data_IF_544832852257
#
_entry.id   IF_544832852257
#
_cell.length_a   1.000
_cell.length_b   1.000
_cell.length_c   1.000
_cell.angle_alpha   90.00
_cell.angle_beta   90.00
_cell.angle_gamma   90.00
#
_symmetry.space_group_name_H-M   'P 1'
#
loop_
_entity.id
_entity.type
_entity.pdbx_description
1 polymer ?
#
# COMPACT_ATOMS: atom_id res chain seq x y z
N UNK A 1 -7.97 -10.49 16.52
CA UNK A 1 -7.14 -11.53 15.47
C UNK A 1 -5.76 -11.68 15.93
N UNK A 2 -5.20 -12.32 16.63
CA UNK A 2 -3.78 -13.06 16.80
C UNK A 2 -3.28 -13.50 15.75
N UNK A 3 -2.27 -13.27 15.20
CA UNK A 3 -1.12 -13.87 13.86
C UNK A 3 -0.21 -13.48 13.74
N UNK A 4 1.04 -13.95 13.13
CA UNK A 4 2.55 -14.15 12.98
C UNK A 4 3.01 -12.24 12.66
N UNK A 5 2.22 -11.83 11.76
CA UNK A 5 1.75 -10.67 11.82
C UNK A 5 1.86 -9.57 13.10
N UNK A 6 0.89 -9.89 13.39
CA UNK A 6 0.35 -9.04 14.69
C UNK A 6 1.62 -8.95 15.84
N UNK A 7 2.05 -10.16 16.41
CA UNK A 7 3.38 -10.26 17.08
C UNK A 7 4.50 -9.92 16.63
N UNK A 8 4.78 -9.80 15.27
CA UNK A 8 6.04 -9.43 14.42
C UNK A 8 6.07 -7.45 15.07
N UNK A 9 4.59 -6.67 14.53
CA UNK A 9 4.71 -5.75 14.34
C UNK A 9 3.82 -4.48 15.60
N UNK A 10 3.95 -5.84 16.92
CA UNK A 10 3.18 -5.64 18.04
C UNK A 10 1.90 -4.38 17.55
N UNK A 11 1.19 -4.92 16.58
CA UNK A 11 -0.53 -4.75 16.42
C UNK A 11 -1.70 -5.12 16.80
N UNK A 12 -2.52 -4.95 16.62
CA UNK A 12 -3.73 -5.61 17.57
C UNK A 12 -4.29 -6.26 16.08
N UNK A 13 -4.30 -5.82 15.31
CA UNK A 13 -5.24 -6.21 13.78
C UNK A 13 -4.15 -6.42 12.93
N UNK A 14 -4.36 -7.63 12.30
CA UNK A 14 -3.24 -7.71 11.16
C UNK A 14 -3.71 -7.20 9.78
N UNK A 15 -3.88 -5.25 9.86
CA UNK A 15 -4.41 -4.62 8.87
C UNK A 15 -3.19 -3.76 9.07
N UNK A 16 -2.48 -3.84 7.77
CA UNK A 16 -1.87 -2.76 7.34
C UNK A 16 -2.57 -1.66 6.26
N UNK A 17 -2.40 -0.38 6.44
CA UNK A 17 -2.56 0.63 5.31
C UNK A 17 -1.22 1.08 4.74
N UNK A 18 -1.35 0.52 3.43
CA UNK A 18 -0.30 0.44 2.25
C UNK A 18 0.26 2.12 2.44
N UNK A 19 1.49 2.33 1.75
CA UNK A 19 2.59 3.24 1.64
C UNK A 19 1.63 3.81 -0.30
N UNK A 20 1.10 4.99 0.39
CA UNK A 20 0.40 5.60 -0.89
C UNK A 20 0.84 7.02 -0.74
N UNK A 21 2.13 7.26 -2.11
CA UNK A 21 2.79 8.77 -2.29
C UNK A 21 1.47 9.62 -2.33
N UNK A 22 2.06 10.75 -1.84
CA UNK A 22 1.11 12.01 -1.52
C UNK A 22 -0.52 12.06 -0.67
N UNK A 23 -0.85 10.92 -0.66
CA UNK A 23 -2.13 10.57 0.27
C UNK A 23 -1.82 9.78 1.62
N UNK A 24 -0.71 8.58 2.17
CA UNK A 24 -0.27 8.24 3.14
C UNK A 24 0.49 9.05 3.96
N UNK A 25 0.37 10.40 5.06
CA UNK A 25 0.75 11.37 5.21
C UNK A 25 0.73 10.82 6.98
N UNK A 26 1.35 11.90 7.67
CA UNK A 26 1.30 11.37 9.73
C UNK A 26 -0.26 11.16 10.02
N UNK A 27 -0.75 12.09 9.75
CA UNK A 27 -2.47 11.82 9.98
C UNK A 27 -3.02 10.44 9.70
N UNK A 28 -3.34 10.24 8.74
CA UNK A 28 -3.83 8.84 7.78
C UNK A 28 -2.92 7.56 8.73
N UNK A 29 -1.20 7.43 8.84
CA UNK A 29 -0.30 7.02 9.71
C UNK A 29 -0.89 6.69 10.85
N UNK A 30 -1.21 7.59 11.52
CA UNK A 30 -1.35 7.80 12.88
C UNK A 30 -2.90 6.94 13.59
N UNK A 31 -3.99 7.75 12.47
CA UNK A 31 -5.18 7.19 12.48
C UNK A 31 -5.47 5.58 12.54
N UNK A 32 -4.44 5.35 11.65
CA UNK A 32 -4.86 3.15 11.24
C UNK A 32 -4.18 2.81 12.31
N UNK A 33 -3.09 3.85 12.74
CA UNK A 33 -2.16 3.01 14.00
C UNK A 33 -2.92 3.15 15.21
N UNK A 34 -3.80 4.14 16.21
CA UNK A 34 -4.35 4.27 16.91
C UNK A 34 -5.86 2.99 16.51
N UNK A 35 -6.50 3.14 15.49
CA UNK A 35 -7.51 2.33 15.07
C UNK A 35 -6.84 0.13 15.34
N UNK A 36 -5.39 0.42 15.94
CA UNK A 36 -5.38 -1.26 16.15
C UNK A 36 -4.68 -1.89 14.99
N UNK A 37 -4.49 -0.79 13.83
CA UNK A 37 -3.68 -1.47 12.71
C UNK A 37 -1.98 -0.96 12.52
N UNK A 38 -1.83 -1.17 11.37
CA UNK A 38 -0.01 -0.41 11.34
C UNK A 38 -0.22 0.46 9.78
N UNK A 39 -0.57 2.20 10.35
CA UNK A 39 -0.36 2.82 9.14
C UNK A 39 1.03 3.04 8.93
N UNK A 40 1.41 3.47 7.59
CA UNK A 40 2.41 4.02 6.79
C UNK A 40 2.50 4.99 6.08
N UNK A 41 3.80 5.84 7.01
CA UNK A 41 4.11 7.36 5.82
C UNK A 41 4.99 6.91 4.64
N UNK A 42 4.08 7.41 3.49
CA UNK A 42 4.42 7.07 2.19
C UNK A 42 5.27 8.15 1.70
N UNK A 43 6.75 7.75 1.73
CA UNK A 43 8.15 8.58 1.27
C UNK A 43 7.91 8.84 -0.17
N UNK A 44 7.86 7.82 -1.06
CA UNK A 44 7.67 7.66 -2.38
C UNK A 44 8.89 8.76 -2.70
N UNK A 45 8.41 9.71 -3.80
CA UNK A 45 10.29 10.75 -4.12
C UNK A 45 10.01 11.73 -3.24
N UNK A 46 9.71 11.64 -1.80
CA UNK A 46 10.13 13.10 -0.79
C UNK A 46 11.08 13.04 -0.31
N UNK A 47 11.55 14.18 0.12
CA UNK A 47 13.01 14.60 0.78
C UNK A 47 12.92 14.20 2.04
N UNK A 48 13.94 13.59 2.68
CA UNK A 48 14.39 12.91 4.02
C UNK A 48 13.87 13.68 4.85
N UNK A 49 13.96 15.25 4.93
CA UNK A 49 13.66 16.22 5.57
C UNK A 49 11.93 15.90 5.79
N UNK A 50 11.16 15.82 5.16
CA UNK A 50 10.04 16.45 4.69
C UNK A 50 9.58 14.79 5.59
N UNK A 51 10.28 13.83 5.23
CA UNK A 51 10.05 12.46 6.31
C UNK A 51 10.16 12.42 7.36
N UNK A 52 11.33 12.97 7.98
CA UNK A 52 11.29 13.31 8.97
C UNK A 52 10.56 14.11 9.72
N UNK A 53 9.90 15.27 9.00
CA UNK A 53 8.93 16.04 9.75
C UNK A 53 7.39 14.87 9.95
N UNK A 54 7.05 14.40 8.88
CA UNK A 54 6.29 13.58 8.90
C UNK A 54 6.06 12.29 10.05
N UNK A 55 7.17 11.97 10.40
CA UNK A 55 7.78 10.51 11.25
C UNK A 55 7.32 11.45 12.62
N UNK A 56 7.98 12.78 12.99
CA UNK A 56 7.48 13.31 14.17
C UNK A 56 6.30 13.84 14.71
N UNK A 57 5.74 14.62 13.33
CA UNK A 57 4.32 14.42 13.47
C UNK A 57 3.65 13.59 14.08
N UNK A 58 3.69 11.87 13.61
CA UNK A 58 2.96 11.37 13.61
C UNK A 58 3.13 10.31 15.07
N UNK A 59 4.32 10.56 15.80
CA UNK A 59 5.01 10.60 17.18
C UNK A 59 4.05 11.35 18.12
N UNK A 60 3.48 12.44 17.73
CA UNK A 60 2.60 13.60 18.80
C UNK A 60 1.19 12.99 18.70
N UNK A 61 0.92 12.30 17.63
CA UNK A 61 -0.56 11.45 17.22
C UNK A 61 -1.00 10.24 17.99
N UNK A 62 0.34 9.58 17.97
CA UNK A 62 0.08 8.33 18.69
C UNK A 62 1.13 7.70 19.31
N UNK A 63 1.18 6.57 20.19
CA UNK A 63 2.37 6.20 20.75
C UNK A 63 2.35 4.77 20.38
N UNK A 64 1.24 4.64 19.14
CA UNK A 64 1.56 2.90 18.91
C UNK A 64 2.56 2.60 17.44
N UNK A 65 2.30 1.70 17.13
CA UNK A 65 3.14 1.17 15.76
C UNK A 65 3.06 1.85 14.86
N UNK A 66 3.67 2.11 14.16
CA UNK A 66 3.60 3.16 12.60
C UNK A 66 4.72 2.98 12.15
N UNK A 67 4.89 2.96 10.78
CA UNK A 67 5.85 2.75 9.60
C UNK A 67 6.18 4.04 8.37
N UNK A 68 7.47 3.12 7.51
CA UNK A 68 7.33 4.36 6.65
C UNK A 68 7.77 3.19 4.85
N UNK A 69 7.01 4.14 4.36
CA UNK A 69 7.23 3.13 2.70
C UNK A 69 8.55 4.03 2.69
N UNK A 70 9.20 3.15 1.89
CA UNK A 70 10.30 3.57 0.54
C UNK A 70 10.03 2.89 -0.44
N UNK A 71 9.91 3.79 -1.72
CA UNK A 71 10.32 3.90 -2.58
C UNK A 71 12.09 3.49 -3.02
N UNK A 72 12.46 2.48 -3.73
CA UNK A 72 13.81 2.42 -3.34
C UNK A 72 14.62 3.25 -4.68
N UNK A 73 13.56 3.32 -5.69
CA UNK A 73 14.51 3.57 -7.00
C UNK A 73 14.09 5.66 -6.91
N UNK A 74 13.50 6.02 -5.50
CA UNK A 74 13.80 7.53 -5.15
C UNK A 74 15.11 7.93 -5.10
N UNK A 75 15.57 9.30 -5.68
CA UNK A 75 17.00 9.97 -5.66
C UNK A 75 17.10 10.03 -3.82
N UNK A 76 16.30 10.40 -3.40
CA UNK A 76 16.20 10.19 -1.65
C UNK A 76 16.00 9.13 -0.87
N UNK A 77 16.06 7.84 -1.69
CA UNK A 77 16.09 6.46 -0.98
C UNK A 77 17.26 6.60 0.12
N UNK A 78 18.53 6.69 -0.44
CA UNK A 78 19.20 6.51 0.86
C UNK A 78 19.30 7.40 1.91
N UNK A 79 18.90 8.65 1.78
CA UNK A 79 18.55 9.70 2.75
C UNK A 79 17.50 9.15 3.76
N UNK A 80 16.74 8.84 3.51
CA UNK A 80 15.11 8.61 3.86
C UNK A 80 15.64 7.13 5.23
N UNK A 81 16.35 6.28 4.33
CA UNK A 81 17.00 4.92 5.07
C UNK A 81 17.50 5.37 6.24
N UNK A 82 18.48 6.81 6.09
CA UNK A 82 19.04 6.74 7.07
C UNK A 82 18.00 7.42 8.60
N UNK A 83 17.36 8.64 7.75
CA UNK A 83 15.93 9.13 8.96
C UNK A 83 15.09 7.60 9.54
N UNK A 84 15.18 6.60 9.06
CA UNK A 84 14.43 5.43 9.67
C UNK A 84 15.26 5.32 10.50
N UNK A 85 16.01 5.23 10.75
CA UNK A 85 17.20 4.64 12.01
C UNK A 85 17.09 5.76 13.14
N UNK A 86 17.58 7.00 12.63
CA UNK A 86 17.79 8.23 13.23
C UNK A 86 16.05 8.63 14.10
N UNK A 87 15.42 8.66 13.46
CA UNK A 87 14.18 8.61 13.77
C UNK A 87 13.59 7.72 14.73
N UNK A 88 14.34 6.64 14.62
CA UNK A 88 13.66 5.06 15.60
C UNK A 88 12.75 4.42 15.19
N UNK A 89 12.10 4.46 13.84
CA UNK A 89 10.96 3.76 12.91
C UNK A 89 11.46 2.43 13.32
N UNK A 90 10.50 1.92 13.30
CA UNK A 90 10.50 0.18 14.11
C UNK A 90 10.12 -0.69 12.48
N UNK A 91 9.64 -0.04 11.67
CA UNK A 91 8.76 -0.88 10.48
C UNK A 91 9.19 -0.18 9.58
N UNK A 92 9.43 -0.36 8.34
CA UNK A 92 9.73 -0.22 6.92
C UNK A 92 9.14 -0.97 6.01
N UNK A 93 8.28 -0.40 5.30
CA UNK A 93 8.13 -1.66 4.31
C UNK A 93 8.76 -0.16 2.90
N UNK A 94 8.82 -1.47 1.91
CA UNK A 94 9.92 -1.07 0.71
C UNK A 94 9.40 -1.59 -0.73
N UNK A 95 9.19 -0.55 -1.91
CA UNK A 95 8.74 -1.17 -2.92
C UNK A 95 9.90 -0.60 -4.48
N UNK A 96 9.63 -1.01 -5.72
CA UNK A 96 10.25 -0.45 -6.50
C UNK A 96 11.84 -0.70 -6.36
N UNK A 97 12.36 -2.05 -6.15
CA UNK A 97 13.90 -2.11 -5.61
C UNK A 97 14.60 -3.17 -5.26
N UNK A 98 15.57 -3.07 -4.43
CA UNK A 98 16.13 -4.15 -3.83
C UNK A 98 16.82 -3.51 -2.68
N UNK A 99 16.22 -3.51 -1.15
CA UNK A 99 16.86 -3.16 0.21
C UNK A 99 17.83 -3.48 0.36
N UNK A 100 18.45 -4.77 0.08
CA UNK A 100 19.58 -5.28 0.64
C UNK A 100 20.90 -4.50 1.29
N UNK A 101 20.77 -3.37 0.37
CA UNK A 101 22.09 -2.46 0.76
C UNK A 101 21.82 -1.69 2.06
N UNK A 102 20.51 -1.79 2.44
CA UNK A 102 20.08 -0.56 3.74
C UNK A 102 19.63 -1.91 5.25
N UNK A 103 20.13 -3.52 4.65
CA UNK A 103 19.32 -4.43 5.45
C UNK A 103 20.16 -4.38 6.45
N UNK A 104 21.62 -4.39 6.57
CA UNK A 104 22.25 -4.47 7.82
C UNK A 104 21.95 -3.46 8.71
N UNK A 105 22.22 -2.22 8.29
CA UNK A 105 21.91 -0.92 8.89
C UNK A 105 20.72 -1.12 9.93
N UNK A 106 19.48 -0.98 9.02
CA UNK A 106 18.35 -1.52 9.59
C UNK A 106 18.04 -2.75 10.27
N UNK A 107 18.55 -3.97 10.14
CA UNK A 107 18.27 -4.91 11.30
C UNK A 107 19.26 -4.34 12.75
N UNK A 108 20.68 -3.84 12.59
CA UNK A 108 21.38 -3.31 13.72
C UNK A 108 20.24 -2.55 14.27
N UNK A 109 19.39 -1.73 14.05
CA UNK A 109 18.71 -0.76 14.37
C UNK A 109 17.53 -0.96 15.09
N UNK A 110 17.08 -2.45 15.10
CA UNK A 110 16.11 -3.56 15.26
C UNK A 110 14.57 -2.96 14.51
N UNK A 111 15.10 -2.85 13.19
CA UNK A 111 13.71 -2.31 12.05
C UNK A 111 13.19 -3.91 11.74
N UNK A 112 12.03 -3.94 11.39
CA UNK A 112 11.33 -4.57 10.77
C UNK A 112 11.16 -4.17 9.25
N UNK A 113 12.21 -5.11 8.09
CA UNK A 113 11.47 -4.95 7.15
C UNK A 113 10.55 -5.56 6.07
N UNK A 114 9.76 -5.15 5.99
CA UNK A 114 9.21 -5.77 4.95
C UNK A 114 8.77 -5.46 3.36
N UNK A 115 9.41 -5.93 2.35
CA UNK A 115 9.11 -5.85 1.15
C UNK A 115 8.00 -5.70 0.35
N UNK A 116 7.36 -4.87 -0.41
CA UNK A 116 6.36 -5.39 -1.85
C UNK A 116 6.76 -6.54 -2.33
N UNK A 117 6.47 -7.26 -2.73
CA UNK A 117 6.75 -8.05 -3.95
C UNK A 117 5.48 -8.65 -4.58
N UNK A 118 5.87 -8.59 -6.11
CA UNK A 118 4.81 -9.15 -7.29
C UNK A 118 5.46 -10.82 -7.88
N UNK A 119 6.26 -11.44 -7.25
CA UNK A 119 6.34 -12.37 -7.83
C UNK A 119 7.14 -13.53 -6.73
N UNK A 120 6.96 -14.91 -7.22
CA UNK A 120 8.05 -15.82 -6.14
C UNK A 120 9.58 -15.74 -6.19
N UNK A 121 9.93 -15.44 -7.50
CA UNK A 121 11.34 -14.93 -7.36
C UNK A 121 12.14 -14.20 -6.33
N UNK A 122 10.97 -13.09 -6.72
CA UNK A 122 11.32 -12.05 -5.74
C UNK A 122 11.20 -12.38 -4.25
N UNK A 123 9.93 -12.97 -4.01
CA UNK A 123 9.95 -13.21 -2.52
C UNK A 123 11.05 -14.47 -2.23
N UNK A 124 11.43 -14.81 -2.69
CA UNK A 124 12.90 -16.13 -2.50
C UNK A 124 13.79 -14.92 -2.18
N UNK A 125 13.85 -13.87 -3.50
CA UNK A 125 15.31 -12.97 -3.09
C UNK A 125 15.17 -12.41 -1.65
N UNK A 126 13.97 -11.62 -1.40
CA UNK A 126 13.95 -10.87 -0.48
C UNK A 126 13.98 -11.38 0.89
N UNK A 127 13.45 -12.69 1.11
CA UNK A 127 14.05 -13.51 2.41
C UNK A 127 15.11 -13.70 2.87
N UNK A 128 16.01 -14.02 1.16
CA UNK A 128 17.23 -14.33 1.42
C UNK A 128 17.89 -13.30 2.45
N UNK A 129 17.65 -11.61 1.53
CA UNK A 129 18.44 -10.36 2.20
C UNK A 129 17.75 -9.77 3.40
N UNK A 130 16.91 -11.43 4.37
CA UNK A 130 16.73 -11.12 5.41
C UNK A 130 15.52 -9.58 5.80
N UNK A 131 14.25 -10.52 5.29
CA UNK A 131 13.48 -9.58 5.34
C UNK A 131 12.26 -10.36 6.04
N UNK A 132 11.45 -9.23 7.00
CA UNK A 132 11.18 -10.23 8.38
C UNK A 132 9.70 -10.86 7.98
N UNK A 133 9.18 -10.11 6.86
CA UNK A 133 7.44 -10.70 6.26
C UNK A 133 7.82 -9.91 4.98
N UNK A 134 6.43 -10.33 3.97
CA UNK A 134 6.62 -9.86 2.84
C UNK A 134 4.89 -9.71 2.49
N UNK A 135 4.77 -8.17 1.83
CA UNK A 135 3.36 -8.29 1.37
C UNK A 135 3.59 -8.77 -0.11
N UNK A 136 2.60 -9.64 -0.64
CA UNK A 136 2.36 -10.08 -1.61
C UNK A 136 1.24 -9.55 -2.07
N UNK A 137 1.67 -8.94 -3.35
CA UNK A 137 0.69 -7.58 -4.14
C UNK A 137 0.43 -7.89 -5.63
N UNK A 138 -1.06 -8.32 -5.57
CA UNK A 138 -1.54 -8.71 -6.84
C UNK A 138 -1.97 -7.44 -7.81
N UNK A 139 -1.55 -7.49 -8.68
CA UNK A 139 -2.44 -6.75 -9.96
C UNK A 139 -3.57 -5.96 -9.43
N UNK A 140 -4.59 -6.37 -9.18
CA UNK A 140 -5.79 -5.63 -8.43
C UNK A 140 -5.39 -3.99 -7.17
N UNK A 141 -4.45 -4.06 -7.38
CA UNK A 141 -3.50 -2.91 -6.34
C UNK A 141 -3.78 -1.57 -7.59
N UNK A 142 -4.08 -0.25 -6.99
CA UNK A 142 -3.97 0.82 -7.23
C UNK A 142 -2.53 1.19 -7.27
N UNK A 143 -2.03 2.44 -8.22
CA UNK A 143 -0.48 3.10 -8.78
C UNK A 143 0.30 1.69 -9.13
N UNK A 144 1.27 1.30 -9.63
CA UNK A 144 2.31 0.23 -9.70
C UNK A 144 1.70 -0.78 -9.51
N UNK A 145 1.52 -1.54 -10.68
CA UNK A 145 1.02 -3.16 -10.57
C UNK A 145 2.18 -4.23 -10.68
N UNK A 146 2.10 -5.57 -10.47
CA UNK A 146 2.96 -6.72 -11.47
C UNK A 146 1.83 -7.26 -12.23
N UNK A 147 1.94 -8.34 -12.35
CA UNK A 147 0.51 -9.35 -14.03
C UNK A 147 -0.42 -9.99 -13.03
N UNK A 148 0.24 -11.21 -11.94
CA UNK A 148 -0.29 -11.66 -11.10
C UNK A 148 -1.59 -11.00 -10.62
N UNK A 149 -2.43 -11.93 -10.36
CA UNK A 149 -3.77 -11.60 -9.81
C UNK A 149 -3.88 -12.42 -8.40
N UNK A 150 -4.01 -11.42 -7.12
CA UNK A 150 -3.49 -11.80 -5.59
C UNK A 150 -4.29 -13.04 -5.29
N UNK A 151 -5.49 -13.65 -5.99
CA UNK A 151 -6.10 -15.38 -5.80
C UNK A 151 -4.94 -16.32 -6.24
N UNK A 152 -3.90 -16.15 -6.65
CA UNK A 152 -3.31 -16.96 -8.09
C UNK A 152 -1.20 -16.60 -6.91
N UNK A 153 -1.54 -15.32 -6.92
CA UNK A 153 -0.04 -15.15 -5.96
C UNK A 153 0.24 -15.44 -4.53
N UNK A 154 -0.76 -14.96 -4.11
CA UNK A 154 -0.63 -15.28 -2.10
C UNK A 154 -0.56 -16.69 -1.94
N UNK A 155 -1.03 -18.11 -2.76
CA UNK A 155 -0.58 -19.17 -2.02
C UNK A 155 0.51 -19.38 -2.99
N UNK A 156 0.89 -19.13 -4.09
CA UNK A 156 2.50 -19.18 -4.49
C UNK A 156 3.47 -19.31 -3.55
N UNK A 157 3.49 -17.56 -3.12
CA UNK A 157 4.42 -17.20 -2.12
C UNK A 157 4.37 -17.53 -0.98
N UNK A 158 3.11 -18.26 -0.53
CA UNK A 158 3.25 -19.35 1.16
C UNK A 158 3.45 -19.99 1.08
N UNK A 159 4.02 -20.66 0.01
CA UNK A 159 4.05 -22.01 -0.52
C UNK A 159 5.47 -21.95 -0.52
N UNK A 160 6.13 -21.03 -0.84
CA UNK A 160 7.55 -20.42 -1.06
C UNK A 160 8.76 -19.95 -0.43
N UNK A 161 8.10 -19.29 0.58
CA UNK A 161 9.17 -18.91 1.53
C UNK A 161 8.42 -19.18 3.03
N UNK A 162 9.25 -19.09 3.71
CA UNK A 162 9.07 -19.16 5.51
C UNK A 162 8.84 -18.21 6.40
N UNK A 163 8.84 -17.08 5.81
CA UNK A 163 8.32 -15.92 6.65
C UNK A 163 7.37 -15.38 6.88
N UNK A 164 6.11 -14.85 7.59
CA UNK A 164 4.97 -14.44 7.39
C UNK A 164 4.24 -13.58 6.09
N UNK A 165 3.69 -13.81 5.34
CA UNK A 165 2.79 -13.42 3.91
C UNK A 165 1.93 -12.55 4.24
N UNK A 166 1.74 -11.14 3.75
CA UNK A 166 0.73 -10.21 4.05
C UNK A 166 0.24 -9.78 2.44
N UNK A 167 -0.92 -10.63 2.24
CA UNK A 167 -1.73 -10.44 1.05
C UNK A 167 -2.13 -8.83 0.88
N UNK A 168 -2.04 -8.57 -0.15
CA UNK A 168 -2.10 -6.74 -0.46
C UNK A 168 -2.79 -6.88 -2.37
N UNK A 169 -3.78 -5.94 -2.37
CA UNK A 169 -4.42 -5.98 -3.68
C UNK A 169 -5.99 -7.16 -3.86
N UNK A 170 -6.84 -6.07 -3.99
CA UNK A 170 -8.11 -6.55 -4.31
C UNK A 170 -8.68 -6.93 -3.02
N UNK A 171 -8.91 -6.56 -2.05
CA UNK A 171 -8.96 -6.62 -0.97
C UNK A 171 -9.88 -5.59 -0.40
N UNK A 172 -11.25 -5.42 -0.38
CA UNK A 172 -12.31 -4.07 0.40
C UNK A 172 -12.47 -4.35 1.49
N UNK A 173 -12.87 -5.68 1.99
CA UNK A 173 -14.09 -6.13 3.46
C UNK A 173 -13.32 -7.01 3.81
N UNK A 174 -14.06 -7.77 4.83
CA UNK A 174 -14.05 -8.98 5.99
C UNK A 174 -13.77 -10.21 4.75
N UNK A 175 -14.72 -10.55 3.41
CA UNK A 175 -14.63 -11.13 2.83
C UNK A 175 -13.42 -11.72 2.23
N UNK A 176 -12.70 -10.06 2.10
CA UNK A 176 -11.10 -10.03 1.04
C UNK A 176 -10.15 -11.01 2.52
N UNK A 177 -10.24 -10.29 3.43
CA UNK A 177 -9.71 -10.37 4.68
C UNK A 177 -9.33 -12.10 4.94
N UNK A 178 -10.87 -12.83 4.57
CA UNK A 178 -11.40 -14.10 5.25
C UNK A 178 -10.14 -14.66 4.10
N UNK A 179 -10.44 -14.76 2.40
CA UNK A 179 -10.00 -14.93 1.90
C UNK A 179 -8.76 -15.26 1.44
N UNK A 180 -7.77 -14.08 2.44
CA UNK A 180 -6.44 -14.20 1.84
C UNK A 180 -5.67 -15.09 3.26
N UNK A 181 -6.56 -14.84 4.42
CA UNK A 181 -6.06 -15.70 5.23
C UNK A 181 -6.81 -17.23 5.02
N UNK A 182 -7.30 -17.97 3.81
CA UNK A 182 -7.78 -19.04 3.65
C UNK A 182 -6.46 -19.59 2.41
N UNK A 183 -6.12 -18.19 2.08
CA UNK A 183 -4.88 -18.19 0.67
C UNK A 183 -3.50 -18.23 1.86
N UNK A 184 -3.33 -18.58 2.67
CA UNK A 184 -2.24 -18.96 3.68
C UNK A 184 -1.79 -17.05 4.42
N UNK A 185 -1.96 -15.91 3.92
CA UNK A 185 -1.34 -15.12 4.25
C UNK A 185 -2.02 -14.90 5.67
N UNK A 186 -0.85 -14.33 6.33
CA UNK A 186 -1.00 -13.78 8.15
C UNK A 186 -1.16 -12.59 8.52
N UNK A 187 -1.88 -11.92 7.30
CA UNK A 187 -2.38 -10.16 7.10
C UNK A 187 -2.83 -9.72 6.34
N UNK A 188 -3.11 -8.73 5.93
CA UNK A 188 -3.45 -7.85 5.09
C UNK A 188 -3.13 -6.35 4.87
N UNK A 189 -2.75 -5.69 3.68
CA UNK A 189 -2.05 -4.89 3.01
C UNK A 189 -3.44 -4.13 2.77
N UNK A 190 -4.32 -3.16 2.83
CA UNK A 190 -5.32 -2.08 1.99
C UNK A 190 -4.53 -0.65 1.75
N UNK A 191 -5.16 -0.05 0.65
CA UNK A 191 -4.50 1.37 0.06
C UNK A 191 -6.31 1.93 0.15
N UNK A 192 -6.68 1.54 -1.08
CA UNK A 192 -7.52 2.88 -1.63
C UNK A 192 -8.87 3.08 -0.58
N UNK A 193 -9.48 1.52 0.52
CA UNK A 193 -10.16 1.94 1.46
C UNK A 193 -10.36 3.23 2.00
N UNK A 194 -9.08 2.70 2.52
CA UNK A 194 -8.10 4.18 4.17
C UNK A 194 -7.89 5.20 2.84
N UNK A 195 -8.17 5.60 1.53
CA UNK A 195 -7.59 7.14 1.01
C UNK A 195 -9.31 7.65 1.14
N UNK A 196 -10.16 7.16 1.68
CA UNK A 196 -11.58 7.66 1.40
C UNK A 196 -11.61 7.71 3.25
N UNK A 197 -11.12 7.73 4.04
CA UNK A 197 -11.31 7.74 5.42
C UNK A 197 -11.52 9.25 6.16
N UNK A 198 -11.82 9.44 7.03
CA UNK A 198 -11.96 10.76 7.67
C UNK A 198 -10.04 11.58 7.85
N UNK A 199 -9.40 10.82 8.00
CA UNK A 199 -7.84 10.92 8.70
C UNK A 199 -6.76 10.95 7.76
N UNK A 200 -7.98 10.72 6.15
CA UNK A 200 -6.99 11.22 5.22
C UNK A 200 -6.92 12.23 4.39
N UNK A 201 -6.03 13.30 4.41
CA UNK A 201 -6.48 14.69 3.82
C UNK A 201 -6.27 14.76 2.25
N UNK A 202 -6.32 13.84 1.52
CA UNK A 202 -6.46 13.80 0.44
C UNK A 202 -7.86 14.89 0.08
N UNK A 203 -8.02 15.62 -1.10
CA UNK A 203 -8.85 16.58 -1.80
C UNK A 203 -10.05 15.64 -1.77
N UNK A 204 -11.07 16.42 -1.61
CA UNK A 204 -12.14 15.60 -1.07
C UNK A 204 -13.25 15.19 -2.93
N UNK A 205 -12.51 15.94 -3.56
CA UNK A 205 -13.12 15.72 -5.05
C UNK A 205 -12.22 13.78 -5.32
N UNK A 206 -11.46 13.86 -4.75
CA UNK A 206 -10.31 11.90 -5.11
C UNK A 206 -11.59 11.37 -4.15
N UNK A 207 -12.20 11.82 -2.95
CA UNK A 207 -12.79 10.62 -2.40
C UNK A 207 -13.83 10.57 -2.77
N UNK A 208 -14.31 11.50 -3.13
CA UNK A 208 -15.83 11.55 -4.22
C UNK A 208 -15.69 10.74 -5.31
N UNK A 209 -14.52 10.87 -5.96
CA UNK A 209 -14.39 10.10 -7.36
C UNK A 209 -14.00 8.57 -6.69
N UNK A 210 -13.71 8.19 -5.65
CA UNK A 210 -13.66 6.92 -5.38
C UNK A 210 -15.00 6.06 -5.21
N UNK A 211 -15.80 6.90 -4.36
CA UNK A 211 -16.92 6.04 -3.33
C UNK A 211 -17.90 6.06 -4.99
N UNK A 212 -17.75 7.16 -5.86
CA UNK A 212 -19.04 7.27 -6.96
C UNK A 212 -17.92 5.84 -7.76
N UNK A 213 -17.27 5.59 -7.64
CA UNK A 213 -16.27 4.12 -8.89
C UNK A 213 -17.15 2.89 -9.16
N UNK A 214 -17.37 2.40 -10.29
CA UNK A 214 -18.40 1.73 -10.73
C UNK A 214 -17.11 0.61 -10.60
N UNK A 215 -17.28 -1.00 -11.16
CA UNK A 215 -16.54 -2.29 -11.15
C UNK A 215 -15.84 -1.55 -12.78
N UNK A 216 -16.16 -1.41 -13.39
CA UNK A 216 -15.27 -1.22 -14.68
C UNK A 216 -14.79 0.01 -15.23
N UNK A 217 -14.36 0.71 -13.51
CA UNK A 217 -13.65 1.85 -13.84
C UNK A 217 -12.35 2.18 -13.88
N UNK A 218 -11.84 0.84 -13.23
CA UNK A 218 -10.48 0.64 -13.16
C UNK A 218 -9.61 0.38 -14.68
N UNK A 219 -8.59 1.26 -15.13
CA UNK A 219 -7.84 0.86 -15.98
C UNK A 219 -6.54 0.56 -15.50
N UNK A 220 -5.77 0.51 -16.17
CA UNK A 220 -4.48 0.25 -16.34
C UNK A 220 -3.51 0.50 -17.78
N UNK A 221 -2.40 1.64 -17.27
CA UNK A 221 -1.76 2.46 -18.73
C UNK A 221 -0.73 2.07 -18.25
N UNK A 222 -0.11 2.00 -19.14
CA UNK A 222 2.08 1.85 -19.27
C UNK A 222 1.99 0.48 -19.47
N UNK A 223 1.32 -0.15 -19.93
CA UNK A 223 2.03 -1.76 -20.49
C UNK A 223 2.79 -2.00 -21.55
N UNK A 224 2.94 -0.99 -22.50
CA UNK A 224 3.82 -0.98 -23.87
C UNK A 224 5.16 -0.31 -23.31
N UNK A 225 4.82 0.50 -21.90
CA UNK A 225 6.66 1.03 -21.37
C UNK A 225 7.20 -0.33 -20.42
N UNK A 226 6.15 -0.94 -19.94
CA UNK A 226 6.61 -1.69 -18.97
C UNK A 226 6.38 -1.21 -17.38
N UNK A 227 5.93 -0.25 -16.93
CA UNK A 227 5.61 0.49 -15.94
C UNK A 227 4.10 0.67 -15.92
N UNK A 228 3.37 -0.85 -15.64
CA UNK A 228 2.14 -0.67 -15.74
C UNK A 228 1.84 -0.21 -14.22
N UNK A 229 0.41 0.84 -14.40
CA UNK A 229 -0.46 2.07 -13.56
C UNK A 229 -1.46 1.83 -13.50
N UNK A 230 -2.42 1.25 -12.28
CA UNK A 230 -3.93 1.33 -12.33
C UNK A 230 -4.37 2.68 -11.63
N UNK A 231 -5.36 2.66 -12.32
CA UNK A 231 -6.01 4.39 -11.50
C UNK A 231 -7.43 4.05 -12.26
N UNK A 232 -8.47 5.49 -11.98
CA UNK A 232 -9.90 5.35 -12.14
C UNK A 232 -9.65 6.32 -13.60
N UNK A 233 -10.58 5.84 -14.74
CA UNK A 233 -10.82 5.93 -15.86
C UNK A 233 -11.40 7.67 -15.58
N UNK A 234 -10.62 8.55 -16.31
CA UNK A 234 -11.01 9.77 -16.49
C UNK A 234 -10.54 10.27 -17.98
N UNK A 235 -10.37 11.78 -18.12
CA UNK A 235 -9.48 12.51 -19.35
C UNK A 235 -8.54 11.86 -19.76
N UNK A 236 -7.30 12.15 -18.48
CA UNK A 236 -6.25 12.05 -18.84
C UNK A 236 -5.92 10.22 -18.82
N UNK A 237 -6.25 9.16 -18.61
CA UNK A 237 -6.14 7.81 -18.80
C UNK A 237 -6.25 7.41 -19.97
N UNK A 238 -7.70 8.46 -20.45
CA UNK A 238 -8.33 7.94 -21.54
C UNK A 238 -7.82 8.50 -22.54
N UNK A 239 -7.15 9.47 -22.54
CA UNK A 239 -6.22 10.62 -23.92
C UNK A 239 -4.77 9.09 -23.57
N UNK A 240 -4.06 8.67 -22.39
CA UNK A 240 -2.85 7.77 -22.11
C UNK A 240 -3.21 7.07 -22.62
N UNK A 241 -4.34 6.13 -22.93
CA UNK A 241 -4.22 5.06 -23.47
C UNK A 241 -4.64 4.69 -24.95
N UNK A 242 -5.37 5.89 -25.47
CA UNK A 242 -5.48 6.51 -26.81
C UNK A 242 -3.96 5.99 -27.43
N UNK A 243 -2.93 7.35 -26.94
CA UNK A 243 -1.70 7.38 -27.17
C UNK A 243 -1.08 6.13 -27.14
N UNK A 244 -1.29 5.55 -26.31
CA UNK A 244 -0.39 3.87 -26.23
C UNK A 244 -0.68 3.16 -26.95
N UNK A 245 -2.09 3.08 -27.63
CA UNK A 245 -2.28 2.41 -28.89
C UNK A 245 -1.96 2.50 -30.20
N UNK A 246 -1.92 3.77 -30.37
CA UNK A 246 -1.14 4.15 -31.29
C UNK A 246 0.16 4.61 -31.62
N UNK A 247 1.14 3.71 -30.45
CA UNK A 247 2.22 3.25 -30.86
C UNK A 247 3.23 5.35 -29.80
N UNK A 248 2.66 5.51 -29.14
CA UNK A 248 3.73 6.69 -28.83
C UNK A 248 4.42 6.19 -27.90
N UNK A 249 5.92 6.46 -27.94
CA UNK A 249 7.16 6.32 -27.33
C UNK A 249 6.85 6.83 -25.71
N UNK A 250 7.43 6.67 -24.64
CA UNK A 250 7.51 6.82 -23.30
C UNK A 250 7.75 7.85 -22.90
N UNK A 251 8.51 9.07 -23.57
CA UNK A 251 8.61 10.21 -23.06
C UNK A 251 7.04 11.15 -23.39
N UNK A 252 6.22 10.78 -24.56
CA UNK A 252 5.15 11.43 -25.07
C UNK A 252 4.11 11.13 -23.50
N UNK A 253 4.37 9.52 -23.25
CA UNK A 253 2.98 9.16 -21.85
C UNK A 253 3.42 9.65 -21.03
N UNK A 254 5.08 9.64 -20.68
CA UNK A 254 4.99 10.24 -19.48
C UNK A 254 5.02 11.68 -18.91
N UNK A 255 5.35 12.73 -20.36
CA UNK A 255 4.46 13.93 -20.00
C UNK A 255 3.06 13.86 -19.74
N UNK A 256 2.25 13.16 -19.55
CA UNK A 256 0.76 13.07 -19.96
C UNK A 256 0.17 12.73 -17.89
N UNK A 257 1.13 12.38 -17.23
CA UNK A 257 1.74 11.46 -15.87
C UNK A 257 2.23 12.25 -15.12
N UNK A 258 3.30 13.08 -15.81
CA UNK A 258 3.90 13.91 -14.72
C UNK A 258 3.16 14.78 -13.85
N UNK A 259 3.44 14.74 -12.55
CA UNK A 259 2.73 15.13 -11.76
C UNK A 259 1.56 15.03 -11.57
N UNK A 260 0.96 14.31 -12.54
CA UNK A 260 -0.89 14.01 -12.74
C UNK A 260 -1.32 13.57 -10.91
N UNK A 261 -0.37 12.54 -10.00
CA UNK A 261 -1.09 12.13 -9.09
C UNK A 261 -0.98 13.22 -7.73
N UNK A 262 0.04 13.94 -7.45
CA UNK A 262 -0.21 15.24 -6.99
C UNK A 262 -1.64 15.73 -7.01
N UNK A 263 -1.35 16.34 -8.30
CA UNK A 263 -2.52 17.02 -8.99
C UNK A 263 -4.25 16.66 -8.53
N UNK A 264 -4.16 15.36 -8.67
CA UNK A 264 -5.43 14.90 -7.93
C UNK A 264 -5.65 14.50 -6.53
N UNK A 265 -4.54 14.80 -6.04
CA UNK A 265 -4.53 14.06 -4.35
C UNK A 265 -4.55 15.49 -3.86
N UNK A 266 -3.59 16.38 -4.11
CA UNK A 266 -3.29 17.86 -3.64
C UNK A 266 -4.33 18.88 -3.87
N UNK A 267 -4.88 19.17 -5.54
CA UNK A 267 -5.54 20.18 -5.98
C UNK A 267 -6.54 19.76 -6.38
N UNK A 268 -7.10 18.17 -6.53
CA UNK A 268 -8.49 17.77 -6.77
C UNK A 268 -8.84 17.83 -8.53
N UNK A 269 -7.80 18.22 -9.07
CA UNK A 269 -8.19 17.82 -10.30
C UNK A 269 -7.89 15.95 -10.98
N UNK A 270 -8.91 15.38 -10.28
CA UNK A 270 -9.67 14.24 -10.76
C UNK A 270 -9.86 14.09 -12.19
N UNK A 271 -10.14 15.07 -12.89
CA UNK A 271 -10.40 14.74 -14.27
C UNK A 271 -8.75 14.82 -15.28
N UNK A 272 -8.00 15.51 -15.20
CA UNK A 272 -6.70 15.72 -15.45
C UNK A 272 -5.66 14.76 -14.76
N UNK A 273 -5.61 14.77 -13.45
CA UNK A 273 -4.45 13.97 -13.00
C UNK A 273 -4.83 12.85 -12.78
N UNK A 274 -4.29 11.87 -12.01
CA UNK A 274 -4.08 10.44 -12.12
C UNK A 274 -4.63 9.89 -10.41
N UNK A 275 -5.94 9.25 -10.85
CA UNK A 275 -6.77 8.73 -9.65
C UNK A 275 -6.54 7.61 -8.99
N UNK A 276 -5.02 6.84 -8.50
CA UNK A 276 -4.59 5.88 -8.20
C UNK A 276 -5.60 5.22 -7.22
N UNK A 277 -6.14 3.99 -7.86
CA UNK A 277 -6.89 3.20 -6.91
C UNK A 277 -7.07 1.86 -7.44
N UNK A 278 -7.25 0.56 -6.71
CA UNK A 278 -7.33 -0.53 -6.88
C UNK A 278 -8.60 -0.74 -7.39
N UNK A 279 -9.18 -2.36 -8.17
CA UNK A 279 -10.02 -2.47 -8.27
C UNK A 279 -11.28 -2.20 -7.42
N UNK A 280 -10.98 -2.79 -6.13
CA UNK A 280 -11.96 -2.70 -5.28
C UNK A 280 -12.90 -1.31 -5.33
N UNK A 281 -12.27 -0.22 -5.88
CA UNK A 281 -12.84 1.29 -5.55
C UNK A 281 -14.40 1.12 -6.27
N UNK A 282 -14.76 0.24 -6.70
CA UNK A 282 -16.27 0.28 -7.08
C UNK A 282 -17.05 -0.22 -5.81
N UNK A 283 -16.32 -1.46 -4.61
CA UNK A 283 -17.08 -1.83 -3.36
C UNK A 283 -16.78 -0.75 -2.38
N UNK A 284 -16.15 0.37 -2.77
CA UNK A 284 -16.05 1.33 -1.44
C UNK A 284 -17.10 2.28 -1.69
N UNK A 285 -17.75 2.60 -0.87
CA UNK A 285 -19.29 3.49 -1.02
C UNK A 285 -19.81 4.81 0.20
N UNK A 286 -18.94 4.50 0.69
CA UNK A 286 -19.35 5.41 2.31
C UNK A 286 -17.96 5.67 2.68
N UNK A 287 -17.80 6.90 3.44
CA UNK A 287 -16.51 7.54 4.32
C UNK A 287 -16.76 7.01 5.91
N UNK A 288 -15.90 6.95 6.62
CA UNK A 288 -15.88 6.85 7.90
C UNK A 288 -14.51 6.88 8.66
N UNK A 289 -14.31 6.79 9.96
CA UNK A 289 -12.76 6.72 10.43
C UNK A 289 -12.08 5.61 10.38
N UNK A 290 -10.89 5.59 10.82
CA UNK A 290 -10.09 4.72 10.20
C UNK A 290 -10.19 3.43 11.71
N UNK A 291 -10.89 4.28 12.65
CA UNK A 291 -11.43 3.51 13.55
C UNK A 291 -12.48 2.34 13.26
N UNK A 292 -13.52 2.77 12.39
CA UNK A 292 -14.95 2.18 12.58
C UNK A 292 -14.61 1.53 11.56
N UNK A 293 -13.97 1.83 9.99
CA UNK A 293 -13.37 1.21 9.40
C UNK A 293 -12.41 -0.57 9.39
N UNK A 294 -11.36 0.13 10.48
CA UNK A 294 -10.79 -1.37 11.20
C UNK A 294 -11.86 -2.32 11.81
N UNK A 295 -12.56 -1.56 12.69
CA UNK A 295 -13.52 -2.74 13.31
C UNK A 295 -14.83 -2.89 12.61
N UNK A 296 -14.89 -2.45 11.49
CA UNK A 296 -16.05 -3.11 10.45
C UNK A 296 -15.49 -4.31 9.92
N UNK A 297 -13.87 -4.11 9.43
CA UNK A 297 -13.62 -5.23 8.97
C UNK A 297 -13.31 -5.97 9.48
N UNK A 298 -12.78 -5.90 11.10
CA UNK A 298 -12.68 -7.08 11.72
C UNK A 298 -13.60 -7.89 12.20
N UNK A 299 -15.25 -6.95 12.58
CA UNK A 299 -16.48 -7.91 12.95
C UNK A 299 -16.97 -8.79 11.37
N UNK A 300 -16.67 -8.04 10.22
CA UNK A 300 -16.56 -8.93 9.40
C UNK A 300 -15.89 -9.91 9.21
N UNK A 301 -14.47 -10.32 9.11
CA UNK A 301 -14.20 -11.43 9.17
C UNK A 301 -14.71 -12.10 9.97
N UNK A 302 -14.37 -11.68 11.72
CA UNK A 302 -14.76 -12.96 12.90
C UNK A 302 -15.69 -13.51 11.97
N UNK A 303 -17.13 -13.13 11.62
CA UNK A 303 -18.38 -12.98 11.34
C UNK A 303 -18.48 -14.34 10.36
N UNK A 304 -17.14 -14.40 9.59
CA UNK A 304 -16.81 -14.93 8.44
C UNK A 304 -16.26 -16.54 8.76
N UNK A 305 -15.29 -16.28 9.37
CA UNK A 305 -13.98 -17.32 9.87
C UNK A 305 -14.53 -17.56 10.97
N UNK A 306 -16.23 -17.29 11.92
CA UNK A 306 -16.11 -18.22 12.87
C UNK A 306 -15.57 -18.27 13.99
N UNK A 307 -14.31 -17.14 14.23
CA UNK A 307 -13.53 -17.51 14.98
C UNK A 307 -12.40 -19.09 14.93
N UNK A 308 -12.75 -19.71 14.38
CA UNK A 308 -11.91 -21.10 14.07
C UNK A 308 -10.56 -21.25 13.07
N UNK A 309 -9.49 -21.44 13.44
CA UNK A 309 -8.57 -21.99 13.06
C UNK A 309 -7.76 -20.93 12.18
N UNK A 310 -7.46 -19.65 12.21
CA UNK A 310 -6.97 -18.70 11.64
C UNK A 310 -6.45 -17.28 12.39
N UNK A 311 -6.76 -17.67 13.75
CA UNK A 311 -6.60 -17.21 14.83
C UNK A 311 -5.59 -17.84 15.87
N UNK A 312 -4.26 -17.68 16.64
CA UNK A 312 -3.92 -18.66 17.58
C UNK A 312 -4.57 -18.39 18.80
#
# INVERSE_FOLDING_TARGET
>A
MQTEVTRLLGIEYPIIQGGMAWVAEYHLAAGVSEAGGLGLIGAASAPADWVRDQVRKAKELTDKPFGVNIMLMSPYADEVAKVIVEEGVKVVTTGAGNPEKYMKMWKEAGVKVIPVVASVALAKRMERCGADALVAEGCEAGGHIGESTTMVLVPQIVDAVNIPVIAAGGIADGRGIAAAFMLGAKGVQMGTHFVVTDESQVHENYKERIIKAKDIDSKVTGRTTGHPVRALRNDMTRKYLELENAGAGFEELEKLTLGGLRKAVVEGDVKNGSVMAGQIAGMVKERMSCKDLVQKLVNETDTLIGGKGFYE
#
